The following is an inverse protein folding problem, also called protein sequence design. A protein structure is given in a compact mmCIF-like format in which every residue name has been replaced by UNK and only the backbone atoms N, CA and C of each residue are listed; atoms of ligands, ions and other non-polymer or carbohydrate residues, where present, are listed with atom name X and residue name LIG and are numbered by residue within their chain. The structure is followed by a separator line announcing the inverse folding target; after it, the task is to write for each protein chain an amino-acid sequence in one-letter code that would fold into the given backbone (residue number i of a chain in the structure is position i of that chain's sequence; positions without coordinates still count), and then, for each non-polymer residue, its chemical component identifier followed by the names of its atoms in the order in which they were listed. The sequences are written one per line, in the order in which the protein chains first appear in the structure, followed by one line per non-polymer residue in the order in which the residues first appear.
data_IF_577600761704
#
_entry.id   IF_577600761704
#
_cell.length_a   1.000
_cell.length_b   1.000
_cell.length_c   1.000
_cell.angle_alpha   90.00
_cell.angle_beta   90.00
_cell.angle_gamma   90.00
#
_symmetry.space_group_name_H-M   'P 1'
#
loop_
_entity.id
_entity.type
_entity.pdbx_description
1 polymer ?
#
# COMPACT_ATOMS: atom_id res chain seq x y z
N UNK A 1 -7.85 10.90 -3.70
CA UNK A 1 -6.99 12.10 -4.27
C UNK A 1 -5.72 11.62 -2.30
N UNK A 2 -4.77 11.52 -3.02
CA UNK A 2 -3.43 11.08 -1.26
C UNK A 2 -3.62 12.60 -0.66
N UNK A 3 -3.52 12.75 0.41
CA UNK A 3 -3.10 13.97 1.47
C UNK A 3 -1.50 14.03 1.39
N UNK A 4 -1.10 15.42 1.07
CA UNK A 4 0.27 14.69 1.07
C UNK A 4 0.72 14.28 2.46
N UNK A 5 0.59 14.88 3.17
CA UNK A 5 1.01 14.44 5.28
C UNK A 5 0.77 12.94 4.72
N UNK A 6 0.14 12.07 4.43
CA UNK A 6 0.21 10.60 4.55
C UNK A 6 0.90 10.16 3.66
N UNK A 7 1.73 10.74 2.64
CA UNK A 7 2.91 10.15 1.71
C UNK A 7 4.37 9.97 2.42
N UNK A 8 4.99 9.02 2.40
CA UNK A 8 6.39 8.92 2.55
C UNK A 8 7.40 8.19 1.93
N UNK A 9 8.27 8.33 2.26
CA UNK A 9 9.68 7.87 1.24
C UNK A 9 9.61 5.89 1.63
N UNK A 10 9.31 5.30 0.21
CA UNK A 10 8.86 3.78 0.30
C UNK A 10 7.97 3.66 -0.23
N UNK A 11 6.73 5.10 -0.45
CA UNK A 11 5.14 4.10 -1.02
C UNK A 11 4.89 4.13 -1.92
N UNK A 12 4.23 3.22 -1.92
CA UNK A 12 4.27 2.47 -3.68
C UNK A 12 2.86 3.28 -3.90
N UNK A 13 2.15 4.77 -5.06
CA UNK A 13 1.52 5.02 -5.50
C UNK A 13 1.10 4.73 -6.55
N UNK A 14 0.13 5.64 -7.33
CA UNK A 14 0.24 5.77 -8.94
C UNK A 14 0.34 7.61 -9.81
N UNK A 15 1.35 7.72 -10.04
CA UNK A 15 1.84 8.74 -10.61
C UNK A 15 0.72 9.12 -12.28
N UNK A 16 0.63 10.15 -12.33
CA UNK A 16 -0.16 10.86 -13.57
C UNK A 16 0.94 10.90 -14.75
N UNK A 17 1.18 11.31 -15.67
CA UNK A 17 1.91 12.00 -16.51
C UNK A 17 1.02 12.30 -18.07
N UNK A 18 0.62 13.43 -18.11
CA UNK A 18 -0.06 13.38 -19.43
C UNK A 18 -1.05 12.63 -19.88
N UNK A 19 -1.79 12.08 -18.99
CA UNK A 19 -3.04 11.55 -18.72
C UNK A 19 -2.87 9.80 -18.44
N UNK A 20 -1.51 9.52 -18.61
CA UNK A 20 -1.01 8.10 -18.66
C UNK A 20 -0.44 7.71 -17.22
N UNK A 21 -0.63 6.80 -16.87
CA UNK A 21 -0.38 5.74 -15.58
C UNK A 21 0.20 5.26 -15.07
N UNK A 22 0.96 5.08 -14.15
CA UNK A 22 1.85 3.87 -13.72
C UNK A 22 2.03 4.10 -12.40
N UNK A 23 2.45 2.81 -11.85
CA UNK A 23 2.84 2.67 -10.60
C UNK A 23 4.19 2.99 -10.27
N UNK A 24 4.14 3.80 -8.90
CA UNK A 24 6.15 4.46 -8.73
C UNK A 24 6.01 4.58 -7.28
N UNK A 25 7.54 4.46 -7.04
CA UNK A 25 7.79 4.00 -5.57
C UNK A 25 8.31 5.66 -4.84
N UNK A 26 7.78 6.15 -4.04
CA UNK A 26 8.20 7.53 -3.82
C UNK A 26 9.61 7.36 -2.81
N UNK A 27 10.72 7.73 -3.65
CA UNK A 27 12.06 8.53 -3.07
C UNK A 27 12.38 9.39 -2.52
N UNK A 28 11.43 10.39 -2.52
CA UNK A 28 11.98 11.90 -1.84
C UNK A 28 10.26 12.71 -1.34
N UNK A 29 10.37 13.66 -0.53
CA UNK A 29 9.43 14.35 -0.23
C UNK A 29 10.05 15.76 0.10
N UNK A 30 9.66 16.27 -0.95
CA UNK A 30 9.47 17.92 -0.58
C UNK A 30 8.95 18.46 0.05
N UNK A 31 9.00 18.82 1.21
CA UNK A 31 8.14 19.54 2.32
C UNK A 31 8.01 21.64 2.15
N UNK A 32 8.90 22.16 1.21
CA UNK A 32 8.67 23.76 1.20
C UNK A 32 8.06 23.54 -0.28
N UNK A 33 8.25 23.05 -1.65
CA UNK A 33 7.56 23.28 -2.52
C UNK A 33 6.31 22.36 -2.78
N UNK A 34 6.15 21.43 -1.51
CA UNK A 34 4.85 20.28 -2.03
C UNK A 34 4.96 19.16 -2.63
N UNK A 35 6.33 19.07 -3.68
CA UNK A 35 6.45 17.98 -4.54
C UNK A 35 6.66 16.82 -3.71
N UNK A 36 6.43 15.48 -4.52
CA UNK A 36 6.84 14.31 -4.32
C UNK A 36 7.86 14.02 -5.66
N UNK A 37 8.86 13.56 -4.98
CA UNK A 37 9.95 12.39 -6.12
C UNK A 37 9.75 10.94 -6.11
N UNK A 38 9.12 10.11 -7.41
CA UNK A 38 8.89 9.30 -7.58
C UNK A 38 9.84 8.33 -8.12
N UNK A 39 10.04 7.43 -8.58
CA UNK A 39 10.49 6.29 -9.63
C UNK A 39 10.04 5.08 -9.90
N UNK A 40 9.66 4.97 -11.51
CA UNK A 40 8.91 3.99 -11.75
C UNK A 40 9.32 3.05 -12.43
N UNK A 41 10.51 2.83 -11.91
CA UNK A 41 11.61 2.23 -12.78
C UNK A 41 12.75 1.80 -13.48
N UNK A 42 12.48 3.10 -14.36
CA UNK A 42 13.47 3.82 -15.04
C UNK A 42 14.40 5.04 -14.82
N UNK A 43 13.25 6.21 -14.39
CA UNK A 43 13.57 7.59 -13.84
C UNK A 43 12.62 7.85 -12.77
N UNK A 44 13.75 8.90 -11.97
CA UNK A 44 12.97 9.83 -11.08
C UNK A 44 12.40 11.25 -11.44
N UNK A 45 11.15 11.13 -11.05
CA UNK A 45 10.40 12.50 -11.66
C UNK A 45 9.82 13.38 -10.35
N UNK A 46 9.76 14.60 -10.21
CA UNK A 46 9.14 15.50 -9.43
C UNK A 46 7.48 15.73 -9.68
N UNK A 47 6.65 15.06 -8.96
CA UNK A 47 4.91 15.56 -9.31
C UNK A 47 4.41 16.33 -7.94
N UNK A 48 3.17 16.78 -8.17
CA UNK A 48 2.30 17.49 -7.18
C UNK A 48 1.54 16.45 -6.73
N UNK A 49 0.85 16.18 -5.51
CA UNK A 49 0.38 15.73 -4.64
C UNK A 49 -1.02 15.90 -5.94
N UNK A 50 -1.54 16.47 -6.55
CA UNK A 50 -2.71 16.02 -7.22
C UNK A 50 -2.41 15.15 -8.55
N UNK A 51 -1.31 14.51 -8.69
CA UNK A 51 -0.81 13.93 -9.80
C UNK A 51 -0.78 12.42 -8.84
N UNK A 52 -0.95 11.99 -8.08
CA UNK A 52 -0.48 11.03 -7.51
C UNK A 52 -1.78 10.75 -6.86
N UNK A 53 -2.12 9.45 -6.92
CA UNK A 53 -3.72 8.45 -6.49
C UNK A 53 -3.34 7.61 -5.99
N UNK A 54 -3.50 6.95 -5.03
CA UNK A 54 -3.66 5.66 -4.45
C UNK A 54 -3.86 4.48 -5.06
N UNK A 55 -3.25 3.25 -4.67
CA UNK A 55 -3.07 1.85 -5.56
C UNK A 55 -4.37 1.40 -4.50
N UNK A 56 -5.34 0.84 -5.21
CA UNK A 56 -6.12 0.17 -4.11
C UNK A 56 -5.91 -1.24 -3.56
N UNK A 57 -5.73 -1.52 -2.04
CA UNK A 57 -5.74 -2.97 -2.01
C UNK A 57 -6.40 -4.05 -2.48
N UNK A 58 -5.43 -5.29 -3.27
CA UNK A 58 -6.16 -6.37 -3.94
C UNK A 58 -5.20 -7.00 -3.92
N UNK A 59 -5.60 -8.88 -4.48
CA UNK A 59 -4.77 -9.95 -4.39
C UNK A 59 -3.56 -9.64 -5.25
N UNK A 60 -3.26 -8.72 -6.56
CA UNK A 60 -2.15 -8.52 -7.03
C UNK A 60 -1.38 -8.21 -6.41
N UNK A 61 -2.03 -6.66 -5.69
CA UNK A 61 -0.55 -5.94 -5.19
C UNK A 61 -0.45 -6.53 -3.75
N UNK A 62 -1.41 -7.50 -3.15
CA UNK A 62 -0.66 -8.31 -2.02
C UNK A 62 0.22 -9.43 -2.69
N UNK A 63 0.10 -9.66 -4.11
CA UNK A 63 1.10 -10.64 -4.63
C UNK A 63 2.48 -9.86 -4.57
N UNK A 64 2.16 -8.81 -5.19
CA UNK A 64 3.15 -8.32 -5.47
C UNK A 64 4.01 -7.65 -4.37
N UNK A 65 3.68 -7.43 -3.19
CA UNK A 65 4.32 -7.42 -1.55
C UNK A 65 4.53 -8.33 -0.97
N UNK A 66 4.63 -9.67 -1.46
CA UNK A 66 5.08 -10.84 -1.47
C UNK A 66 4.33 -11.46 -0.37
N UNK A 67 2.90 -11.39 -0.06
CA UNK A 67 2.06 -12.06 0.69
C UNK A 67 1.99 -13.59 0.24
N UNK A 68 1.96 -14.18 0.62
CA UNK A 68 1.48 -15.76 0.39
C UNK A 68 -0.39 -15.59 0.90
N UNK A 69 -1.30 -16.31 -0.06
CA UNK A 69 -2.30 -16.17 0.15
C UNK A 69 -2.90 -17.60 0.53
N UNK A 70 -3.69 -17.62 1.21
CA UNK A 70 -4.80 -18.69 1.43
C UNK A 70 -6.11 -19.03 2.03
N UNK A 71 -6.99 -19.49 1.64
CA UNK A 71 -8.59 -19.45 1.12
C UNK A 71 -8.96 -20.95 2.22
N UNK A 72 -9.30 -19.97 3.07
CA UNK A 72 -10.07 -20.91 4.31
C UNK A 72 -11.25 -21.19 4.32
N UNK A 73 -11.92 -22.70 4.69
CA UNK A 73 -13.25 -23.43 4.52
C UNK A 73 -14.29 -22.55 4.15
N UNK A 74 -13.94 -21.32 5.53
CA UNK A 74 -15.41 -20.71 5.94
C UNK A 74 -15.17 -19.66 4.22
N UNK A 75 -14.32 -19.44 3.20
CA UNK A 75 -14.18 -18.91 1.93
C UNK A 75 -13.71 -17.50 2.76
N UNK A 76 -13.38 -16.79 3.83
CA UNK A 76 -12.15 -16.33 4.36
C UNK A 76 -11.15 -16.67 3.55
N UNK A 77 -10.39 -15.49 3.25
CA UNK A 77 -8.96 -15.18 2.50
C UNK A 77 -8.03 -14.66 3.22
N UNK A 78 -7.29 -15.26 3.88
CA UNK A 78 -5.87 -14.69 4.03
C UNK A 78 -4.47 -14.60 3.70
N UNK A 79 -3.79 -13.23 4.01
CA UNK A 79 -2.73 -12.81 3.47
C UNK A 79 -2.01 -12.92 4.16
N UNK A 80 -0.35 -13.85 4.16
CA UNK A 80 0.63 -13.59 5.15
C UNK A 80 1.93 -13.40 4.55
N UNK A 81 2.56 -12.57 4.71
CA UNK A 81 3.94 -12.03 5.01
C UNK A 81 4.86 -12.47 6.48
N UNK A 82 5.57 -13.47 6.67
CA UNK A 82 6.61 -13.24 7.63
C UNK A 82 5.19 -13.82 8.99
N UNK A 83 5.36 -13.19 10.02
CA UNK A 83 4.11 -13.01 10.95
C UNK A 83 3.15 -11.97 10.52
N UNK A 84 3.12 -11.26 9.94
CA UNK A 84 1.97 -10.18 9.90
C UNK A 84 1.06 -10.78 8.73
N UNK A 85 -0.27 -10.56 9.14
CA UNK A 85 -1.67 -11.37 8.35
C UNK A 85 -2.57 -10.06 8.09
N UNK A 86 -3.35 -10.37 7.05
CA UNK A 86 -4.79 -9.72 6.93
C UNK A 86 -5.44 -10.78 6.29
N UNK A 87 -6.95 -10.36 6.70
CA UNK A 87 -7.59 -11.27 6.27
C UNK A 87 -8.71 -10.34 6.20
N UNK A 88 -9.33 -11.06 5.02
CA UNK A 88 -10.85 -10.36 4.46
C UNK A 88 -11.83 -11.32 4.51
N UNK A 89 -13.30 -11.22 4.60
CA UNK A 89 -14.24 -11.99 4.49
C UNK A 89 -14.43 -12.75 3.75
N UNK A 90 -14.15 -12.60 2.27
CA UNK A 90 -13.89 -13.39 1.05
C UNK A 90 -13.38 -12.77 -0.11
N UNK A 91 -12.91 -13.83 -1.36
CA UNK A 91 -11.92 -13.16 -2.14
C UNK A 91 -12.40 -11.74 -2.56
N UNK A 92 -11.55 -10.64 -3.21
CA UNK A 92 -11.40 -9.84 -3.31
C UNK A 92 -12.95 -8.69 -2.75
N UNK A 93 -12.59 -8.91 -1.37
CA UNK A 93 -13.44 -7.99 -0.73
C UNK A 93 -12.80 -6.92 0.37
N UNK A 94 -11.52 -6.29 0.04
CA UNK A 94 -10.61 -5.38 1.02
C UNK A 94 -11.42 -3.93 1.57
N UNK A 95 -12.69 -4.21 1.51
CA UNK A 95 -13.59 -2.80 2.15
C UNK A 95 -13.47 -3.33 3.77
N UNK A 96 -13.80 -4.05 3.71
CA UNK A 96 -13.65 -4.73 5.28
C UNK A 96 -12.39 -5.45 5.58
N UNK A 97 -11.56 -5.84 6.46
CA UNK A 97 -10.63 -6.26 6.99
C UNK A 97 -9.47 -6.37 8.43
N UNK A 98 -9.60 -7.47 8.75
CA UNK A 98 -8.69 -7.95 10.11
C UNK A 98 -7.02 -7.80 9.90
N UNK A 99 -6.16 -7.04 10.35
CA UNK A 99 -4.55 -6.47 10.28
C UNK A 99 -4.32 -7.17 11.59
N UNK A 100 -3.08 -8.09 11.74
CA UNK A 100 -2.66 -8.53 12.85
C UNK A 100 -1.21 -8.91 12.68
N UNK A 101 -0.17 -7.98 13.66
CA UNK A 101 1.15 -8.56 13.89
C UNK A 101 1.22 -8.93 15.36
N UNK A 102 1.79 -10.31 16.24
CA UNK A 102 1.29 -10.57 17.18
C UNK A 102 0.18 -10.61 17.83
N UNK A 103 0.10 -9.41 18.76
CA UNK A 103 -0.96 -9.60 19.56
C UNK A 103 -1.74 -8.27 19.24
N UNK A 104 -1.05 -7.20 18.39
CA UNK A 104 -1.65 -6.33 18.13
C UNK A 104 -2.95 -6.79 16.88
N UNK A 105 -3.55 -6.48 16.96
CA UNK A 105 -5.38 -6.09 16.11
C UNK A 105 -5.34 -5.40 15.62
N UNK A 106 -5.53 -5.02 14.39
CA UNK A 106 -6.26 -3.92 13.71
C UNK A 106 -7.62 -4.18 12.94
N UNK A 107 -8.81 -3.83 12.79
CA UNK A 107 -9.79 -3.84 12.52
C UNK A 107 -10.25 -2.42 11.38
N UNK A 108 -10.11 -2.73 10.03
CA UNK A 108 -10.05 -1.80 9.31
C UNK A 108 -11.33 -1.83 8.63
N UNK A 109 -12.13 -1.07 8.52
CA UNK A 109 -13.59 -0.63 7.94
C UNK A 109 -14.41 -0.18 6.93
N UNK A 110 -12.96 -0.13 6.39
CA UNK A 110 -13.41 0.96 4.85
C UNK A 110 -11.79 0.21 3.86
N UNK A 111 -11.97 0.52 2.65
CA UNK A 111 -11.02 0.31 1.63
C UNK A 111 -10.22 1.44 1.74
N UNK A 112 -8.43 0.69 1.88
CA UNK A 112 -7.49 1.53 1.54
C UNK A 112 -6.12 1.21 0.53
N UNK A 113 -5.54 2.18 0.50
CA UNK A 113 -4.42 2.43 -0.12
C UNK A 113 -3.63 1.53 -0.19
N UNK A 114 -2.56 0.95 -1.50
CA UNK A 114 -1.22 -0.09 -1.00
C UNK A 114 -0.31 1.36 0.11
N UNK A 115 -0.34 2.69 0.20
CA UNK A 115 1.01 3.24 0.83
C UNK A 115 0.16 3.34 2.26
N UNK A 116 -1.21 3.19 2.44
CA UNK A 116 -1.85 3.36 3.76
C UNK A 116 -0.99 1.73 4.47
N UNK A 117 -1.40 0.63 4.17
CA UNK A 117 -1.10 -0.59 3.88
C UNK A 117 0.42 -0.81 4.43
N UNK A 118 1.08 0.07 4.05
CA UNK A 118 2.76 0.35 3.96
C UNK A 118 2.73 0.86 5.52
N UNK A 119 1.87 1.78 5.32
CA UNK A 119 1.93 2.74 6.64
C UNK A 119 1.49 1.85 7.78
N UNK A 120 0.74 1.35 7.84
CA UNK A 120 0.21 0.33 9.11
C UNK A 120 1.16 -0.76 9.17
N UNK A 121 1.73 -1.37 7.99
CA UNK A 121 2.68 -2.57 8.54
C UNK A 121 4.16 -2.05 9.12
N UNK A 122 4.22 -0.26 8.60
CA UNK A 122 5.49 0.07 9.28
C UNK A 122 5.00 0.10 10.56
N UNK A 123 4.04 0.68 10.98
CA UNK A 123 3.62 0.97 12.28
C UNK A 123 3.76 -0.28 13.25
N UNK A 124 3.11 -1.09 12.83
CA UNK A 124 3.29 -2.25 13.92
C UNK A 124 4.30 -3.21 13.81
N UNK A 125 5.03 -2.97 12.65
CA UNK A 125 6.63 -3.94 12.77
C UNK A 125 7.86 -3.26 12.79
N UNK A 126 7.45 -1.35 12.50
CA UNK A 126 8.57 -1.03 12.05
C UNK A 126 9.50 -1.49 11.13
N UNK A 127 9.22 -2.38 10.19
CA UNK A 127 10.07 -2.12 8.95
C UNK A 127 9.00 -1.71 7.96
N UNK A 128 9.97 -1.49 6.65
CA UNK A 128 9.45 -1.05 5.33
C UNK A 128 8.88 -2.10 4.67
N UNK A 129 7.55 -1.91 3.67
CA UNK A 129 6.59 -2.91 3.45
C UNK A 129 7.37 -2.61 1.71
N UNK A 130 8.63 -3.10 1.39
CA UNK A 130 8.66 -3.19 0.27
C UNK A 130 7.95 -4.06 -1.17
N UNK A 131 8.33 -4.12 -2.61
CA UNK A 131 7.51 -5.05 -3.29
C UNK A 131 9.08 -6.18 -3.14
N UNK A 132 8.98 -7.80 -3.40
CA UNK A 132 9.65 -8.27 -4.09
C UNK A 132 10.48 -8.84 -4.74
#
# INVERSE_FOLDING_TARGET
MIRFQDIKVGDILQADFGGTRFEAEVTEVNHEDKQICVHNGDQENWYEAGDLFSIPVDDLQLQKLGFEKQVNEDKSVKYMRGPFRILVPSEGRFGEMEIWYREDRRHIHHPIGVHELQNLYHQMTKVDLSRV
#
